data_IF_953211074993
#
_entry.id   IF_953211074993
#
_cell.length_a   1.000
_cell.length_b   1.000
_cell.length_c   1.000
_cell.angle_alpha   90.00
_cell.angle_beta   90.00
_cell.angle_gamma   90.00
#
_symmetry.space_group_name_H-M   'P 1'
#
loop_
_entity.id
_entity.type
_entity.pdbx_description
1 polymer ?
#
# COMPACT_ATOMS: atom_id res chain seq x y z
N UNK A 1 13.31 -2.59 16.33
CA UNK A 1 12.74 -3.60 15.28
C UNK A 1 12.84 -3.29 13.78
N UNK A 2 13.11 -4.01 12.97
CA UNK A 2 13.66 -3.99 11.29
C UNK A 2 13.28 -2.81 11.03
N UNK A 3 11.95 -3.16 10.69
CA UNK A 3 11.03 -2.16 9.81
C UNK A 3 10.67 -0.50 10.76
N UNK A 4 11.16 -0.32 11.99
CA UNK A 4 11.24 0.98 12.32
C UNK A 4 12.55 1.87 12.17
N UNK A 5 13.78 0.39 12.31
CA UNK A 5 15.24 0.94 12.16
C UNK A 5 15.36 1.30 10.26
N UNK A 6 14.87 0.68 9.44
CA UNK A 6 14.47 1.32 7.98
C UNK A 6 14.08 3.01 8.21
N UNK A 7 13.04 2.81 8.62
CA UNK A 7 12.16 4.42 8.72
C UNK A 7 13.07 5.21 9.16
N UNK A 8 13.78 5.33 9.84
CA UNK A 8 14.57 6.09 10.60
C UNK A 8 15.97 6.08 10.20
N UNK A 9 16.52 5.05 8.81
CA UNK A 9 17.75 5.00 7.86
C UNK A 9 17.28 6.40 7.08
N UNK A 10 15.77 6.24 6.62
CA UNK A 10 15.30 6.82 5.37
C UNK A 10 15.55 8.25 5.48
N UNK A 11 15.22 8.84 6.89
CA UNK A 11 15.08 10.15 7.42
C UNK A 11 16.23 10.30 7.90
N UNK A 12 17.38 9.62 7.82
CA UNK A 12 18.51 10.46 8.54
C UNK A 12 19.19 10.09 7.02
N UNK A 13 18.40 9.87 6.05
CA UNK A 13 19.60 9.82 4.72
C UNK A 13 19.13 10.84 3.84
N UNK A 14 17.53 11.65 4.16
CA UNK A 14 16.54 12.37 3.97
C UNK A 14 15.79 11.73 2.70
N UNK A 15 15.45 10.72 2.81
CA UNK A 15 14.85 9.72 1.67
C UNK A 15 13.37 10.29 1.59
N UNK A 16 12.55 10.61 1.10
CA UNK A 16 10.85 10.80 1.51
C UNK A 16 10.33 9.40 1.15
N UNK A 17 9.85 9.40 2.35
CA UNK A 17 9.06 7.61 2.08
C UNK A 17 7.94 7.58 2.42
N UNK A 18 7.51 7.06 1.18
CA UNK A 18 5.82 6.97 1.41
C UNK A 18 5.27 4.96 1.90
N UNK A 19 4.34 4.84 2.42
CA UNK A 19 3.42 3.37 2.08
C UNK A 19 2.67 3.33 1.53
N UNK A 20 2.68 2.15 0.53
CA UNK A 20 1.91 1.74 -0.17
C UNK A 20 1.16 0.67 -0.03
N UNK A 21 -0.31 0.24 0.69
CA UNK A 21 -0.99 -1.01 0.12
C UNK A 21 -1.61 -1.28 -0.44
N UNK A 22 -1.18 -2.16 -1.62
CA UNK A 22 -1.66 -2.59 -2.98
C UNK A 22 -2.83 -2.78 -2.75
N UNK A 23 -3.34 -3.32 -4.51
CA UNK A 23 -4.43 -3.76 -4.24
C UNK A 23 -4.15 -5.69 -4.62
N UNK A 24 -5.85 -6.09 -3.38
CA UNK A 24 -5.59 -7.83 -3.48
C UNK A 24 -6.66 -8.13 -3.86
N UNK A 25 -6.92 -9.31 -4.27
CA UNK A 25 -8.01 -9.50 -4.80
C UNK A 25 -9.12 -10.05 -4.05
N UNK A 26 -10.07 -9.65 -3.62
CA UNK A 26 -11.39 -9.66 -2.39
C UNK A 26 -11.32 -10.15 -1.58
N UNK A 27 -11.31 -11.91 -2.62
CA UNK A 27 -11.88 -12.84 -1.87
C UNK A 27 -10.59 -13.29 -0.87
N UNK A 28 -9.00 -13.05 -1.85
CA UNK A 28 -8.21 -13.18 -0.68
C UNK A 28 -7.69 -12.62 0.74
N UNK A 29 -8.49 -11.12 0.84
CA UNK A 29 -8.29 -10.74 1.40
C UNK A 29 -8.96 -11.36 3.31
N UNK A 30 -10.36 -12.37 3.09
CA UNK A 30 -11.14 -12.69 4.29
C UNK A 30 -9.83 -14.59 4.51
N UNK A 31 -8.84 -14.70 3.70
CA UNK A 31 -8.18 -15.65 4.50
C UNK A 31 -7.23 -15.25 5.49
N UNK A 32 -7.06 -13.78 5.55
CA UNK A 32 -6.06 -13.46 6.62
C UNK A 32 -6.96 -12.73 7.83
N UNK A 33 -6.93 -13.78 9.57
CA UNK A 33 -7.91 -13.76 10.12
C UNK A 33 -7.27 -12.16 10.99
N UNK A 34 -6.09 -11.77 11.10
CA UNK A 34 -5.72 -10.78 11.49
C UNK A 34 -5.53 -9.44 10.76
N UNK A 35 -6.24 -9.58 9.67
CA UNK A 35 -6.04 -8.67 8.53
C UNK A 35 -6.39 -7.04 9.23
N UNK A 36 -6.96 -6.51 10.31
CA UNK A 36 -7.37 -5.89 11.15
C UNK A 36 -6.17 -5.19 11.41
N UNK A 37 -5.78 -6.19 12.65
CA UNK A 37 -4.61 -5.79 13.13
C UNK A 37 -3.41 -5.26 12.52
N UNK A 38 -3.26 -6.04 11.72
CA UNK A 38 -2.12 -5.48 10.40
C UNK A 38 -1.89 -4.48 9.90
N UNK A 39 -3.13 -3.96 9.40
CA UNK A 39 -4.06 -2.83 8.90
C UNK A 39 -3.61 -1.57 10.02
N UNK A 40 -4.00 -2.07 11.15
CA UNK A 40 -3.89 -0.97 12.06
C UNK A 40 -2.77 -0.27 12.75
N UNK A 41 -1.92 -1.47 12.88
CA UNK A 41 -0.19 -1.51 12.43
C UNK A 41 0.72 -0.54 11.56
N UNK A 42 0.38 -0.86 10.25
CA UNK A 42 0.85 0.20 9.38
C UNK A 42 0.36 1.64 9.75
N UNK A 43 -1.09 1.40 10.12
CA UNK A 43 -1.88 3.28 10.51
C UNK A 43 -1.01 3.78 11.50
N UNK A 44 -0.80 2.61 12.55
CA UNK A 44 -0.55 3.68 13.58
C UNK A 44 1.27 4.08 13.25
N UNK A 45 2.08 3.35 12.48
CA UNK A 45 3.33 3.54 12.50
C UNK A 45 3.66 4.96 11.42
N UNK A 46 2.87 4.84 10.48
CA UNK A 46 2.11 6.01 9.63
C UNK A 46 1.98 7.07 10.59
N UNK A 47 1.06 6.85 10.91
CA UNK A 47 0.72 8.42 12.02
C UNK A 47 1.93 8.58 12.87
N UNK A 48 2.75 8.00 13.67
CA UNK A 48 3.42 8.31 14.59
C UNK A 48 4.97 8.63 13.39
N UNK A 49 5.19 8.20 12.39
CA UNK A 49 6.17 8.84 12.04
C UNK A 49 5.81 9.95 10.54
N UNK A 50 4.76 10.29 11.04
CA UNK A 50 3.93 11.09 9.63
C UNK A 50 4.25 11.30 8.58
N UNK A 51 4.19 9.29 7.87
CA UNK A 51 4.88 9.16 6.51
C UNK A 51 3.13 8.77 5.75
N UNK A 52 3.10 9.15 4.79
CA UNK A 52 1.89 9.43 3.76
C UNK A 52 1.67 7.69 3.79
N UNK A 53 0.00 7.30 4.03
CA UNK A 53 -0.26 5.73 4.06
C UNK A 53 -1.24 5.91 2.85
N UNK A 54 -0.89 5.31 1.28
CA UNK A 54 -1.82 5.29 0.29
C UNK A 54 -2.36 3.52 0.65
N UNK A 55 -3.55 3.37 0.97
CA UNK A 55 -4.54 2.36 1.36
C UNK A 55 -5.44 1.91 -0.08
N UNK A 56 -4.91 1.29 -1.11
CA UNK A 56 -6.01 0.47 -2.13
C UNK A 56 -6.19 -0.84 -1.99
N UNK A 57 -6.45 -1.15 -0.40
CA UNK A 57 -6.94 -2.24 0.24
C UNK A 57 -8.75 -2.35 -0.43
N UNK A 58 -9.71 -1.31 -0.62
CA UNK A 58 -10.54 -1.33 -1.34
C UNK A 58 -10.97 -0.80 -2.27
N UNK A 59 -9.97 -1.08 -3.21
CA UNK A 59 -9.83 -0.14 -4.89
C UNK A 59 -10.91 -0.60 -5.32
N UNK A 60 -11.19 -0.09 -6.52
CA UNK A 60 -12.48 -1.13 -7.61
C UNK A 60 -11.57 -2.05 -8.21
N UNK A 61 -10.53 -2.25 -8.71
CA UNK A 61 -9.54 -3.39 -8.87
C UNK A 61 -9.93 -4.61 -7.99
N UNK A 62 -9.82 -4.66 -6.16
CA UNK A 62 -9.76 -5.78 -5.59
C UNK A 62 -10.94 -6.26 -6.34
N UNK A 63 -12.00 -6.26 -7.15
CA UNK A 63 -13.19 -7.10 -7.31
C UNK A 63 -13.11 -8.05 -8.66
N UNK A 64 -11.89 -7.37 -9.48
CA UNK A 64 -12.37 -8.08 -10.55
C UNK A 64 -10.88 -8.99 -10.94
N UNK A 65 -11.13 -10.04 -10.94
CA UNK A 65 -10.20 -11.31 -10.69
C UNK A 65 -9.57 -11.47 -11.98
N UNK A 66 -9.81 -11.14 -13.30
CA UNK A 66 -9.03 -11.11 -14.52
C UNK A 66 -7.65 -9.91 -14.25
N UNK A 67 -7.44 -9.45 -12.88
CA UNK A 67 -6.96 -8.46 -12.78
C UNK A 67 -5.35 -9.05 -11.93
N UNK A 68 -5.72 -10.44 -11.68
CA UNK A 68 -4.62 -10.67 -10.67
C UNK A 68 -4.47 -12.06 -11.12
N UNK A 69 -3.09 -11.94 -10.81
CA UNK A 69 -2.35 -13.90 -10.66
C UNK A 69 -2.34 -14.21 -9.37
N UNK A 70 -2.56 -13.95 -8.66
CA UNK A 70 -3.02 -14.49 -7.67
C UNK A 70 -3.91 -13.95 -6.42
N UNK A 71 -4.20 -14.70 -5.30
CA UNK A 71 -4.50 -13.65 -4.40
C UNK A 71 -3.95 -12.76 -4.18
N UNK A 72 -2.96 -12.42 -4.05
CA UNK A 72 -2.16 -11.19 -3.25
C UNK A 72 -0.98 -10.20 -4.87
N UNK A 73 -1.44 -10.65 -5.33
CA UNK A 73 -0.47 -10.71 -6.58
C UNK A 73 -1.01 -9.78 -7.64
N UNK A 74 -1.10 -8.65 -8.11
CA UNK A 74 -1.40 -8.12 -10.10
C UNK A 74 -0.81 -9.23 -10.97
N UNK A 75 -1.93 -9.46 -12.05
CA UNK A 75 -1.30 -9.73 -13.37
C UNK A 75 -0.05 -8.49 -13.98
N UNK A 76 0.35 -8.87 -15.26
CA UNK A 76 0.77 -7.36 -15.88
C UNK A 76 -0.40 -6.34 -16.25
N UNK A 77 -1.51 -6.74 -16.27
CA UNK A 77 -2.97 -5.60 -16.95
C UNK A 77 -3.21 -4.97 -15.80
N UNK A 78 -3.40 -5.47 -14.65
CA UNK A 78 -3.68 -5.16 -13.00
C UNK A 78 -2.53 -4.16 -12.69
N UNK A 79 -1.29 -4.75 -12.65
CA UNK A 79 0.12 -3.80 -12.40
C UNK A 79 -0.44 -2.52 -13.21
N UNK A 80 -0.09 -2.87 -14.73
CA UNK A 80 -0.29 -1.59 -15.22
C UNK A 80 -1.55 0.05 -15.13
N UNK A 81 -2.29 -1.17 -14.65
CA UNK A 81 -3.37 -0.01 -14.10
C UNK A 81 -3.35 0.70 -12.74
N UNK A 82 -2.84 -0.40 -12.19
CA UNK A 82 -2.49 0.39 -10.72
C UNK A 82 -1.60 1.26 -10.75
N UNK A 83 -0.18 0.98 -11.53
CA UNK A 83 0.77 2.03 -11.23
C UNK A 83 0.45 3.34 -12.03
N UNK A 84 -0.52 3.19 -13.39
CA UNK A 84 -1.06 4.25 -13.50
C UNK A 84 -1.85 5.22 -12.71
N UNK A 85 -2.65 4.90 -11.87
CA UNK A 85 -3.56 5.21 -11.01
C UNK A 85 -2.10 5.54 -9.79
N UNK A 86 -1.34 4.69 -9.18
CA UNK A 86 -0.80 5.26 -7.90
C UNK A 86 0.19 6.40 -8.61
N UNK A 87 0.20 6.08 -9.92
CA UNK A 87 0.89 7.96 -10.63
C UNK A 87 0.52 9.27 -10.64
N UNK A 88 -0.63 8.75 -10.84
CA UNK A 88 -1.56 10.13 -11.07
C UNK A 88 -2.09 10.47 -9.34
N UNK A 89 -1.87 9.74 -8.45
CA UNK A 89 -2.53 9.99 -6.77
C UNK A 89 -0.81 10.77 -5.90
N UNK A 90 0.05 10.18 -6.55
CA UNK A 90 1.31 10.77 -6.34
C UNK A 90 1.72 12.32 -7.44
N UNK A 91 1.37 12.68 -8.40
CA UNK A 91 1.23 13.57 -8.50
C UNK A 91 0.55 14.74 -8.18
N UNK A 92 -0.59 14.22 -7.98
CA UNK A 92 -1.52 15.27 -7.17
C UNK A 92 -1.48 14.88 -5.51
N UNK A 93 -0.13 14.94 -5.15
CA UNK A 93 -0.12 15.44 -3.87
C UNK A 93 -0.07 16.60 -3.87
N UNK A 94 -0.85 17.51 -2.70
CA UNK A 94 -0.22 18.66 -2.27
C UNK A 94 1.22 18.40 -1.51
N UNK A 95 2.18 19.11 -2.40
CA UNK A 95 3.39 19.00 -1.72
C UNK A 95 3.23 20.47 -0.62
N UNK A 96 3.23 19.81 0.66
CA UNK A 96 3.30 20.74 1.33
C UNK A 96 4.50 21.68 1.65
#
# INVERSE_FOLDING_TARGET
MLFENFIKECKQNQIELIFVYTPEYIEGQKLFSNRTELMDFYKSISNHYSIPFYDYSADSLCYQKKYFYNASHLNQQGAEIFSRKLASDLKNRKLK
#
